data_IF_904831218407
#
_entry.id   IF_904831218407
#
_cell.length_a   1.000
_cell.length_b   1.000
_cell.length_c   1.000
_cell.angle_alpha   90.00
_cell.angle_beta   90.00
_cell.angle_gamma   90.00
#
_symmetry.space_group_name_H-M   'P 1'
#
loop_
_entity.id
_entity.type
_entity.pdbx_description
1 polymer ?
#
# COMPACT_ATOMS: atom_id res chain seq x y z
N UNK A 1 52.25 2.32 -16.13
CA UNK A 1 51.57 0.96 -16.60
C UNK A 1 50.42 1.07 -17.20
N UNK A 2 49.66 0.02 -17.80
CA UNK A 2 48.12 -0.37 -18.84
C UNK A 2 47.55 1.04 -18.93
N UNK A 3 47.38 1.26 -20.12
CA UNK A 3 46.20 2.13 -20.70
C UNK A 3 44.73 0.91 -20.59
N UNK A 4 43.55 1.19 -20.05
CA UNK A 4 42.39 0.39 -20.36
C UNK A 4 41.34 1.48 -20.64
N UNK A 5 41.02 1.07 -22.28
CA UNK A 5 40.18 1.86 -22.96
C UNK A 5 39.25 0.71 -22.46
N UNK A 6 37.51 0.67 -22.16
CA UNK A 6 36.43 0.00 -23.16
C UNK A 6 34.97 0.39 -22.86
N UNK A 7 34.35 1.30 -23.27
CA UNK A 7 32.93 0.89 -24.35
C UNK A 7 31.90 0.47 -23.36
N UNK A 8 31.19 1.96 -23.46
CA UNK A 8 29.98 1.66 -23.79
C UNK A 8 28.63 0.46 -23.54
N UNK A 9 28.18 0.36 -22.60
CA UNK A 9 26.50 0.36 -23.10
C UNK A 9 25.29 0.85 -23.01
N UNK A 10 24.61 1.58 -23.65
CA UNK A 10 23.80 2.47 -23.23
C UNK A 10 22.78 1.53 -23.51
N UNK A 11 21.97 1.26 -21.73
CA UNK A 11 20.38 0.99 -21.75
C UNK A 11 19.61 2.06 -21.36
N UNK A 12 19.18 2.98 -21.86
CA UNK A 12 18.24 3.67 -22.43
C UNK A 12 16.92 2.54 -21.83
N UNK A 13 16.45 2.30 -20.27
CA UNK A 13 15.16 2.18 -20.53
C UNK A 13 13.96 3.61 -20.24
N UNK A 14 13.59 3.28 -21.49
CA UNK A 14 12.49 4.52 -21.75
C UNK A 14 11.49 3.98 -20.51
N UNK A 15 10.84 4.97 -20.74
CA UNK A 15 9.63 5.65 -20.11
C UNK A 15 8.54 5.24 -19.38
N UNK A 16 8.41 4.89 -18.16
CA UNK A 16 7.58 5.13 -17.23
C UNK A 16 8.11 5.90 -16.22
N UNK A 17 7.62 7.66 -16.51
CA UNK A 17 7.10 8.68 -15.64
C UNK A 17 6.22 7.94 -15.37
N UNK A 18 6.23 7.57 -13.85
CA UNK A 18 4.87 6.81 -13.07
C UNK A 18 4.91 8.49 -13.00
N UNK A 19 3.55 8.95 -13.29
CA UNK A 19 3.04 10.64 -12.80
C UNK A 19 2.18 9.92 -11.81
N UNK A 20 3.14 10.17 -10.69
CA UNK A 20 3.05 9.82 -9.46
C UNK A 20 1.97 11.15 -9.27
N UNK A 21 1.07 10.30 -9.01
CA UNK A 21 -0.59 11.37 -9.16
C UNK A 21 -0.19 11.12 -6.87
N UNK A 22 0.42 12.90 -7.44
CA UNK A 22 0.57 13.38 -5.70
C UNK A 22 -1.18 13.01 -4.80
N UNK A 23 -1.87 12.75 -5.29
CA UNK A 23 -3.27 13.08 -4.43
C UNK A 23 -3.81 11.25 -4.30
N UNK A 24 -2.76 10.09 -3.97
CA UNK A 24 -2.84 9.08 -4.04
C UNK A 24 -2.48 7.99 -3.07
N UNK A 25 -3.05 8.03 -1.88
CA UNK A 25 -1.66 7.44 -0.63
C UNK A 25 -1.47 5.87 -0.95
N UNK A 26 -2.11 5.49 -2.68
CA UNK A 26 -1.83 4.02 -2.70
C UNK A 26 -1.10 3.92 -4.16
N UNK A 27 -0.12 3.14 -4.73
CA UNK A 27 0.37 2.53 -5.74
C UNK A 27 -1.02 2.28 -6.15
N UNK A 28 -0.96 2.65 -7.67
CA UNK A 28 -2.28 2.47 -8.95
C UNK A 28 -2.46 0.74 -8.99
N UNK A 29 -1.46 0.18 -9.05
CA UNK A 29 -2.37 -1.25 -9.12
C UNK A 29 -3.02 -2.05 -8.01
N UNK A 30 -2.68 -1.59 -6.63
CA UNK A 30 -3.77 -1.34 -5.57
C UNK A 30 -4.88 -0.85 -5.31
N UNK A 31 -4.97 0.66 -6.61
CA UNK A 31 -5.85 0.78 -6.36
C UNK A 31 -7.03 0.12 -7.71
N UNK A 32 -6.42 -0.10 -8.84
CA UNK A 32 -7.26 -0.93 -9.51
C UNK A 32 -7.58 -2.41 -9.51
N UNK A 33 -6.74 -3.03 -7.98
CA UNK A 33 -6.97 -4.22 -7.82
C UNK A 33 -9.13 -4.21 -7.57
N UNK A 34 -9.31 -5.19 -8.60
CA UNK A 34 -10.98 -5.58 -7.85
C UNK A 34 -11.12 -6.08 -6.62
N UNK A 35 -12.13 -5.25 -6.26
CA UNK A 35 -12.71 -6.25 -5.30
C UNK A 35 -13.29 -7.65 -5.20
N UNK A 36 -13.55 -8.22 -5.23
CA UNK A 36 -14.32 -9.71 -5.08
C UNK A 36 -15.92 -9.37 -5.05
N UNK A 37 -16.53 -10.04 -5.92
CA UNK A 37 -17.96 -9.41 -5.81
C UNK A 37 -18.82 -9.70 -5.15
N UNK A 38 -18.05 -11.27 -4.18
CA UNK A 38 -19.00 -11.38 -3.16
C UNK A 38 -18.07 -10.97 -1.65
N UNK A 39 -16.90 -10.20 -2.01
CA UNK A 39 -15.88 -9.87 -0.95
C UNK A 39 -17.11 -9.13 0.46
N UNK A 40 -17.56 -9.77 1.70
CA UNK A 40 -17.67 -9.32 2.87
C UNK A 40 -17.06 -8.34 3.82
N UNK A 41 -16.87 -7.09 3.97
CA UNK A 41 -15.96 -6.28 4.66
C UNK A 41 -15.83 -6.95 5.61
N UNK A 42 -14.49 -7.50 6.11
CA UNK A 42 -14.55 -7.99 7.55
C UNK A 42 -14.40 -6.80 8.62
N UNK A 43 -15.23 -7.55 9.82
CA UNK A 43 -15.40 -6.79 10.90
C UNK A 43 -13.45 -6.22 11.51
N UNK A 44 -13.06 -5.25 11.03
CA UNK A 44 -11.43 -4.96 11.66
C UNK A 44 -11.85 -4.12 12.42
N UNK A 45 -10.89 -4.03 13.48
CA UNK A 45 -10.60 -3.28 14.95
C UNK A 45 -10.27 -1.57 13.83
N UNK A 46 -10.78 -0.74 14.42
CA UNK A 46 -10.77 0.58 14.24
C UNK A 46 -9.55 1.24 14.67
N UNK A 47 -8.59 2.57 14.27
CA UNK A 47 -7.74 2.98 14.89
C UNK A 47 -8.40 4.44 14.64
N UNK A 48 -8.28 5.12 16.01
CA UNK A 48 -8.59 6.35 16.22
C UNK A 48 -7.63 7.14 16.44
N UNK A 49 -6.19 6.64 16.38
CA UNK A 49 -4.74 7.51 17.04
C UNK A 49 -4.57 7.27 18.29
N UNK A 50 -5.15 6.92 19.44
CA UNK A 50 -4.70 6.67 20.14
C UNK A 50 -4.19 5.59 21.09
N UNK A 51 -4.69 4.24 20.34
CA UNK A 51 -4.03 2.63 20.83
C UNK A 51 -2.70 2.83 20.17
N UNK A 52 -1.65 1.79 20.26
CA UNK A 52 -0.81 1.77 19.89
C UNK A 52 -0.81 1.46 18.24
N UNK A 53 0.04 1.88 17.64
CA UNK A 53 -0.29 1.20 16.09
C UNK A 53 0.67 0.47 16.06
N UNK A 54 1.44 -0.27 16.40
CA UNK A 54 1.84 -1.71 16.16
C UNK A 54 1.29 -2.91 16.01
N UNK A 55 0.55 -2.32 17.89
CA UNK A 55 -0.55 -3.45 17.90
C UNK A 55 -1.63 -3.28 16.85
N UNK A 56 -1.86 -2.56 16.96
CA UNK A 56 -3.46 -2.36 15.69
C UNK A 56 -2.65 -3.04 14.43
N UNK A 57 -1.75 -2.83 13.90
CA UNK A 57 -1.22 -3.23 12.35
C UNK A 57 -0.85 -4.95 12.57
N UNK A 58 -0.84 -5.09 13.93
CA UNK A 58 -0.84 -6.96 14.47
C UNK A 58 -2.20 -7.22 14.41
N UNK A 59 -3.20 -6.95 15.09
CA UNK A 59 -4.54 -7.12 15.11
C UNK A 59 -5.11 -7.19 13.58
N UNK A 60 -4.88 -5.94 12.90
CA UNK A 60 -5.51 -6.19 11.11
C UNK A 60 -4.96 -7.15 10.66
N UNK A 61 -3.71 -7.13 10.79
CA UNK A 61 -2.51 -8.40 9.94
C UNK A 61 -2.96 -9.98 10.61
N UNK A 62 -3.75 -10.44 11.72
CA UNK A 62 -3.91 -11.45 12.11
C UNK A 62 -5.38 -11.81 11.46
N UNK A 63 -6.29 -11.12 11.50
CA UNK A 63 -7.63 -11.03 10.93
C UNK A 63 -7.56 -11.15 9.47
N UNK A 64 -6.85 -10.14 8.63
CA UNK A 64 -6.46 -10.23 7.45
C UNK A 64 -6.43 -11.68 6.50
N UNK A 65 -5.11 -12.53 7.68
CA UNK A 65 -4.80 -13.11 7.26
C UNK A 65 -5.54 -14.53 7.32
N UNK A 66 -6.45 -14.52 8.69
CA UNK A 66 -7.74 -15.63 9.31
C UNK A 66 -9.05 -15.79 7.93
N UNK A 67 -8.62 -14.59 7.55
CA UNK A 67 -9.78 -13.92 6.83
C UNK A 67 -9.57 -14.93 5.12
N UNK A 68 -8.11 -14.92 5.14
CA UNK A 68 -7.51 -15.19 3.61
C UNK A 68 -7.83 -13.85 2.61
N UNK A 69 -7.86 -12.23 2.99
CA UNK A 69 -7.68 -11.15 2.27
C UNK A 69 -6.62 -11.56 1.83
N UNK A 70 -6.60 -11.19 -0.03
CA UNK A 70 -5.36 -11.04 -1.14
C UNK A 70 -4.92 -9.82 -0.71
N UNK A 71 -3.44 -10.08 -0.75
CA UNK A 71 -2.28 -9.50 0.03
C UNK A 71 -2.52 -7.81 -1.00
N UNK A 72 -2.81 -7.76 -2.00
CA UNK A 72 -2.86 -6.37 -2.85
C UNK A 72 -4.03 -5.71 -2.45
N UNK A 73 -5.34 -6.58 -1.28
CA UNK A 73 -6.32 -6.00 -1.02
C UNK A 73 -5.97 -5.27 0.49
N UNK A 74 -5.07 -5.82 0.95
CA UNK A 74 -4.72 -5.39 2.75
C UNK A 74 -4.19 -3.94 2.50
N UNK A 75 -3.71 -3.34 1.63
CA UNK A 75 -3.62 -2.17 2.29
C UNK A 75 -4.46 -1.18 1.81
N UNK A 76 -5.29 -1.28 0.76
CA UNK A 76 -6.80 -1.27 0.89
C UNK A 76 -7.99 -1.13 2.17
N UNK A 77 -7.54 -2.05 2.32
CA UNK A 77 -8.72 -2.52 3.62
C UNK A 77 -7.86 -2.01 4.98
N UNK A 78 -6.85 -2.00 5.14
CA UNK A 78 -6.25 -0.99 6.15
C UNK A 78 -5.94 0.25 5.91
N UNK A 79 -6.13 0.99 5.30
CA UNK A 79 -6.86 2.09 5.14
C UNK A 79 -8.27 2.24 5.55
N UNK A 80 -9.05 1.77 5.46
CA UNK A 80 -10.53 1.97 5.80
C UNK A 80 -10.96 1.87 7.72
N UNK A 81 -9.68 1.08 8.11
CA UNK A 81 -9.37 1.43 9.66
C UNK A 81 -9.18 1.92 10.62
N UNK A 82 -8.94 3.27 9.96
CA UNK A 82 -8.89 4.95 10.84
C UNK A 82 -9.83 5.24 10.47
N UNK A 83 -10.23 5.68 11.69
CA UNK A 83 -11.35 6.77 11.98
C UNK A 83 -10.68 8.38 12.69
N UNK A 84 -11.44 9.46 13.05
CA UNK A 84 -11.04 10.16 13.59
C UNK A 84 -9.76 11.67 12.88
N UNK A 85 -8.88 11.46 14.21
CA UNK A 85 -7.35 11.83 14.04
C UNK A 85 -6.64 10.84 12.85
N UNK A 86 -6.89 9.65 13.17
CA UNK A 86 -6.32 8.83 12.28
C UNK A 86 -6.41 9.11 10.80
N UNK A 87 -7.61 9.62 9.99
CA UNK A 87 -8.30 9.83 9.21
C UNK A 87 -7.84 11.59 8.39
N UNK A 88 -7.80 11.67 9.46
CA UNK A 88 -7.51 13.33 9.38
C UNK A 88 -5.58 13.37 8.59
N UNK A 89 -4.98 12.66 9.80
CA UNK A 89 -3.49 12.78 9.07
C UNK A 89 -2.83 11.95 7.88
N UNK A 90 -4.20 11.35 7.32
CA UNK A 90 -3.62 10.25 6.33
C UNK A 90 -3.98 11.16 5.16
N UNK A 91 -4.84 11.87 5.12
CA UNK A 91 -5.50 13.18 3.82
C UNK A 91 -4.96 13.87 3.81
N UNK A 92 -3.89 14.29 4.05
CA UNK A 92 -3.40 15.98 4.23
C UNK A 92 -1.92 15.94 3.34
#
# INVERSE_FOLDING_TARGET
MASVESRKADKEIGTEKDEIIDSQPLAQALWDARVPENFKTPHLPVFDGKSDPSEHLMAVGTQTTIIGVAEHLKCKLFSGTFKDAALRCTSK
#
